data_IF_439037371900
#
_entry.id   IF_439037371900
#
_cell.length_a   1.000
_cell.length_b   1.000
_cell.length_c   1.000
_cell.angle_alpha   90.00
_cell.angle_beta   90.00
_cell.angle_gamma   90.00
#
_symmetry.space_group_name_H-M   'P 1'
#
loop_
_entity.id
_entity.type
_entity.pdbx_description
1 polymer ?
#
# COMPACT_ATOMS: atom_id res chain seq x y z
N UNK A 1 60.99 4.69 -22.22
CA UNK A 1 59.94 4.94 -21.00
C UNK A 1 58.58 4.87 -21.26
N UNK A 2 58.01 3.60 -21.92
CA UNK A 2 56.62 3.26 -22.07
C UNK A 2 55.59 3.35 -21.47
N UNK A 3 54.80 3.88 -20.82
CA UNK A 3 53.87 4.04 -19.87
C UNK A 3 53.16 3.08 -20.12
N UNK A 4 52.46 2.41 -19.08
CA UNK A 4 51.57 1.23 -19.39
C UNK A 4 50.35 1.82 -18.28
N UNK A 5 49.76 2.30 -19.23
CA UNK A 5 48.11 3.14 -19.15
C UNK A 5 47.20 1.46 -18.76
N UNK A 6 47.44 0.81 -17.78
CA UNK A 6 46.02 0.17 -17.05
C UNK A 6 44.82 0.57 -17.18
N UNK A 7 44.32 0.36 -18.35
CA UNK A 7 42.71 0.27 -18.51
C UNK A 7 42.20 -0.46 -17.19
N UNK A 8 41.64 0.20 -16.43
CA UNK A 8 41.01 -0.43 -15.09
C UNK A 8 39.58 -0.42 -16.20
N UNK A 9 39.69 -1.73 -16.77
CA UNK A 9 38.06 -2.17 -17.47
C UNK A 9 36.88 -1.91 -16.03
N UNK A 10 36.13 -0.97 -16.09
CA UNK A 10 35.22 -0.73 -15.03
C UNK A 10 34.68 -1.82 -15.06
N UNK A 11 34.61 -2.58 -13.90
CA UNK A 11 33.55 -4.03 -13.15
C UNK A 11 32.51 -3.61 -13.15
N UNK A 12 31.61 -3.88 -13.89
CA UNK A 12 29.57 -3.88 -13.20
C UNK A 12 29.82 -4.44 -12.11
N UNK A 13 29.48 -3.53 -11.40
CA UNK A 13 29.18 -4.00 -9.73
C UNK A 13 28.07 -5.19 -9.93
N UNK A 14 28.83 -6.02 -8.76
CA UNK A 14 27.97 -7.39 -8.60
C UNK A 14 26.69 -7.21 -8.13
N UNK A 15 25.56 -8.55 -9.15
CA UNK A 15 24.09 -8.18 -9.46
C UNK A 15 23.99 -8.54 -7.99
N UNK A 16 22.89 -7.64 -7.28
CA UNK A 16 22.20 -8.00 -6.14
C UNK A 16 21.51 -8.89 -6.16
N UNK A 17 20.40 -9.42 -4.91
CA UNK A 17 19.64 -10.66 -5.00
C UNK A 17 18.52 -10.18 -5.17
N UNK A 18 17.86 -8.30 -5.39
CA UNK A 18 16.65 -8.33 -5.90
C UNK A 18 16.91 -8.40 -7.46
N UNK A 19 17.78 -7.78 -8.07
CA UNK A 19 18.38 -7.87 -9.33
C UNK A 19 18.10 -9.02 -10.09
N UNK A 20 18.40 -10.50 -9.28
CA UNK A 20 18.54 -11.82 -9.87
C UNK A 20 16.79 -12.04 -9.85
N UNK A 21 16.10 -11.17 -8.59
CA UNK A 21 14.59 -11.59 -8.64
C UNK A 21 13.89 -10.98 -10.15
N UNK A 22 14.16 -9.42 -10.17
CA UNK A 22 13.94 -9.37 -11.52
C UNK A 22 14.68 -10.29 -12.64
N UNK A 23 15.51 -10.71 -12.66
CA UNK A 23 15.76 -11.74 -14.01
C UNK A 23 14.80 -13.01 -13.88
N UNK A 24 14.20 -13.92 -13.11
CA UNK A 24 13.44 -14.41 -12.99
C UNK A 24 12.09 -14.01 -13.22
N UNK A 25 11.98 -13.01 -13.25
CA UNK A 25 10.91 -12.35 -13.72
C UNK A 25 10.09 -12.56 -15.21
N UNK A 26 9.16 -13.16 -15.80
CA UNK A 26 8.91 -13.48 -17.45
C UNK A 26 9.26 -12.34 -18.14
N UNK A 27 8.60 -10.88 -17.34
CA UNK A 27 8.80 -10.05 -18.46
C UNK A 27 10.13 -8.95 -18.52
N UNK A 28 11.08 -9.43 -18.19
CA UNK A 28 12.68 -8.74 -17.89
C UNK A 28 13.13 -9.36 -19.18
N UNK A 29 13.15 -11.23 -19.96
CA UNK A 29 13.26 -11.55 -21.28
C UNK A 29 13.36 -10.54 -22.35
N UNK A 30 12.31 -9.41 -22.32
CA UNK A 30 11.46 -8.68 -23.08
C UNK A 30 12.58 -7.36 -23.00
N UNK A 31 13.17 -6.69 -21.81
CA UNK A 31 13.63 -5.73 -21.62
C UNK A 31 14.86 -6.15 -22.11
N UNK A 32 15.51 -7.36 -21.82
CA UNK A 32 17.00 -7.63 -22.66
C UNK A 32 17.08 -7.89 -23.87
N UNK A 33 16.24 -8.22 -24.74
CA UNK A 33 15.93 -7.93 -26.30
C UNK A 33 15.87 -7.83 -27.32
N UNK A 34 14.89 -6.57 -26.57
CA UNK A 34 14.78 -5.62 -27.30
C UNK A 34 13.48 -5.52 -28.51
N UNK A 35 12.80 -6.78 -28.30
CA UNK A 35 12.10 -7.34 -28.66
C UNK A 35 10.69 -7.22 -28.47
N UNK A 36 9.72 -6.63 -28.86
CA UNK A 36 8.19 -6.77 -28.21
C UNK A 36 7.64 -8.31 -28.82
N UNK A 37 7.11 -8.75 -27.52
CA UNK A 37 6.22 -10.07 -27.91
C UNK A 37 5.14 -9.54 -28.67
N UNK A 38 4.97 -9.98 -29.98
CA UNK A 38 3.59 -10.43 -30.85
C UNK A 38 3.14 -11.56 -29.78
N UNK A 39 1.95 -11.81 -29.33
CA UNK A 39 1.34 -13.48 -28.38
C UNK A 39 1.73 -13.05 -27.37
N UNK A 40 0.56 -12.99 -26.55
CA UNK A 40 0.24 -13.54 -25.08
C UNK A 40 0.77 -15.04 -24.99
N UNK A 41 1.85 -15.19 -24.37
CA UNK A 41 1.71 -17.15 -23.95
C UNK A 41 1.17 -16.99 -22.62
N UNK A 42 -0.08 -17.66 -22.64
CA UNK A 42 -0.62 -18.40 -21.25
C UNK A 42 -1.70 -17.18 -20.38
N UNK A 43 -2.93 -17.50 -21.50
CA UNK A 43 -4.48 -18.06 -20.54
C UNK A 43 -4.19 -17.57 -18.92
N UNK A 44 -4.20 -16.07 -18.55
CA UNK A 44 -4.87 -15.40 -17.42
C UNK A 44 -3.50 -14.82 -16.31
N UNK A 45 -2.20 -15.62 -16.59
CA UNK A 45 -1.27 -15.09 -15.34
C UNK A 45 -0.72 -13.71 -16.06
N UNK A 46 -1.14 -12.59 -15.50
CA UNK A 46 -0.98 -11.54 -15.44
C UNK A 46 0.72 -10.85 -15.15
N UNK A 47 1.71 -12.07 -14.47
CA UNK A 47 3.08 -11.86 -13.72
C UNK A 47 3.51 -11.38 -14.57
N UNK A 48 2.98 -11.44 -16.61
CA UNK A 48 4.29 -11.50 -17.40
C UNK A 48 4.42 -9.96 -18.22
N UNK A 49 3.86 -9.31 -17.60
CA UNK A 49 3.83 -8.10 -18.29
C UNK A 49 5.01 -7.19 -18.48
N UNK A 50 5.32 -6.50 -19.75
CA UNK A 50 6.60 -5.66 -19.72
C UNK A 50 6.75 -4.17 -18.81
N UNK A 51 5.30 -3.70 -18.79
CA UNK A 51 5.74 -2.73 -17.78
C UNK A 51 5.82 -2.80 -16.65
N UNK A 52 5.09 -4.04 -15.93
CA UNK A 52 5.88 -4.45 -14.65
C UNK A 52 7.74 -4.24 -14.50
N UNK A 53 8.32 -5.34 -15.61
CA UNK A 53 9.64 -5.39 -15.83
C UNK A 53 9.85 -4.29 -16.20
N UNK A 54 9.51 -2.70 -16.44
CA UNK A 54 10.25 -1.66 -16.53
C UNK A 54 9.86 -0.99 -15.21
N UNK A 55 8.74 -0.95 -14.49
CA UNK A 55 8.63 -0.31 -13.29
C UNK A 55 9.87 -0.84 -12.30
N UNK A 56 10.11 -2.37 -12.40
CA UNK A 56 10.97 -2.97 -11.56
C UNK A 56 12.66 -2.41 -11.82
N UNK A 57 12.70 -2.76 -13.12
CA UNK A 57 14.24 -1.70 -13.64
C UNK A 57 14.08 0.00 -13.17
N UNK A 58 13.15 0.29 -13.04
CA UNK A 58 13.11 2.08 -12.95
C UNK A 58 13.40 2.01 -11.03
N UNK A 59 12.78 0.75 -10.38
CA UNK A 59 12.74 0.95 -9.06
C UNK A 59 14.44 0.51 -8.54
N UNK A 60 15.10 -0.35 -9.10
CA UNK A 60 16.50 -0.93 -9.06
C UNK A 60 17.23 0.12 -10.07
N UNK A 61 17.34 1.26 -10.91
CA UNK A 61 17.80 2.75 -11.08
C UNK A 61 17.73 3.83 -9.93
N UNK A 62 16.46 3.68 -9.48
CA UNK A 62 16.35 5.12 -8.27
C UNK A 62 16.92 4.11 -6.94
N UNK A 63 16.79 2.80 -6.85
CA UNK A 63 17.64 3.13 -5.53
C UNK A 63 18.93 2.92 -5.26
N UNK A 64 19.46 2.31 -6.23
CA UNK A 64 21.00 2.56 -6.63
C UNK A 64 21.16 3.75 -6.69
N UNK A 65 20.91 4.89 -7.65
CA UNK A 65 20.88 7.17 -7.40
C UNK A 65 20.25 7.04 -5.81
N UNK A 66 20.14 6.65 -4.94
CA UNK A 66 19.36 6.83 -3.98
C UNK A 66 20.80 6.63 -2.86
N UNK A 67 21.18 5.42 -3.05
CA UNK A 67 22.54 5.17 -2.54
C UNK A 67 23.76 5.93 -2.74
N UNK A 68 24.32 6.04 -4.02
CA UNK A 68 24.69 7.26 -4.35
C UNK A 68 25.05 8.38 -4.01
N UNK A 69 23.84 9.44 -4.07
CA UNK A 69 22.85 9.86 -4.07
C UNK A 69 21.87 10.96 -3.21
N UNK A 70 21.79 10.36 -1.90
CA UNK A 70 20.67 10.92 -0.79
C UNK A 70 20.41 12.21 -1.38
N UNK A 71 18.54 11.67 -0.99
CA UNK A 71 17.93 12.79 -1.72
C UNK A 71 17.87 13.76 -0.18
N UNK A 72 18.31 14.98 -0.08
CA UNK A 72 17.63 15.98 1.09
C UNK A 72 16.31 16.54 0.55
N UNK A 73 15.35 15.87 1.09
CA UNK A 73 14.22 16.89 0.55
C UNK A 73 13.58 18.31 1.61
N UNK A 74 14.89 18.95 2.13
CA UNK A 74 14.53 20.24 3.03
C UNK A 74 14.02 21.06 2.47
N UNK A 75 13.35 21.68 1.04
CA UNK A 75 12.13 22.01 0.81
C UNK A 75 10.72 21.58 1.08
N UNK A 76 10.45 20.54 1.06
CA UNK A 76 9.51 19.79 1.56
C UNK A 76 9.61 19.91 3.03
N UNK A 77 10.63 19.26 3.90
CA UNK A 77 10.69 19.53 5.11
C UNK A 77 10.46 21.11 5.87
N UNK A 78 10.57 21.74 5.19
CA UNK A 78 10.28 23.13 5.04
C UNK A 78 8.98 23.46 5.11
N UNK A 79 8.42 23.13 4.08
CA UNK A 79 6.88 23.38 3.31
C UNK A 79 5.85 22.57 5.03
N UNK A 80 6.09 21.10 5.05
CA UNK A 80 5.57 20.45 6.11
C UNK A 80 5.54 21.52 7.74
N UNK A 81 6.91 21.88 8.05
CA UNK A 81 7.39 22.43 9.04
C UNK A 81 6.57 23.50 9.64
N UNK A 82 6.12 24.48 8.75
CA UNK A 82 4.97 25.13 8.15
C UNK A 82 3.59 24.68 8.67
N UNK A 83 3.24 23.58 9.05
CA UNK A 83 1.61 22.87 8.39
C UNK A 83 2.00 21.76 9.44
N UNK A 84 2.80 21.61 10.14
CA UNK A 84 3.08 20.38 11.08
C UNK A 84 1.98 19.99 11.82
N UNK A 85 1.53 21.29 13.08
CA UNK A 85 0.98 21.16 14.32
C UNK A 85 -1.04 20.91 13.88
N UNK A 86 -0.73 21.45 12.48
CA UNK A 86 -2.28 21.28 11.84
C UNK A 86 -2.05 19.24 11.38
N UNK A 87 -0.97 19.10 11.16
CA UNK A 87 -1.42 17.86 10.16
C UNK A 87 -1.23 17.01 11.51
N UNK A 88 -0.63 17.43 12.68
CA UNK A 88 -0.55 16.65 13.76
C UNK A 88 -2.69 16.76 14.49
N UNK A 89 -2.84 17.33 14.56
CA UNK A 89 -4.27 17.96 15.18
C UNK A 89 -5.11 17.29 14.14
N UNK A 90 -5.36 17.34 13.34
CA UNK A 90 -6.01 16.97 11.98
C UNK A 90 -6.16 15.42 11.84
N UNK A 91 -5.01 14.83 12.12
CA UNK A 91 -4.83 13.53 11.99
C UNK A 91 -5.29 12.72 13.50
N UNK A 92 -5.02 13.05 14.19
CA UNK A 92 -5.09 12.94 15.59
C UNK A 92 -6.67 11.98 15.95
N UNK A 93 -6.40 10.82 16.43
CA UNK A 93 -7.61 9.64 16.25
C UNK A 93 -8.06 9.15 15.19
N UNK A 94 -7.58 9.74 14.39
CA UNK A 94 -8.44 9.21 12.67
C UNK A 94 -7.51 8.02 12.18
N UNK A 95 -6.93 7.26 12.49
CA UNK A 95 -6.42 6.42 12.54
C UNK A 95 -7.28 5.03 12.89
N UNK A 96 -7.96 5.13 14.16
CA UNK A 96 -8.85 4.55 14.52
C UNK A 96 -10.32 3.83 13.33
N UNK A 97 -10.48 4.80 12.35
CA UNK A 97 -11.46 4.92 11.25
C UNK A 97 -11.01 3.84 10.20
N UNK A 98 -9.28 3.69 10.16
CA UNK A 98 -8.58 3.39 8.97
C UNK A 98 -8.38 2.13 9.26
N UNK A 99 -8.41 1.57 10.76
CA UNK A 99 -8.27 0.41 11.27
C UNK A 99 -9.57 -0.18 11.75
N UNK A 100 -10.67 -0.14 11.34
CA UNK A 100 -11.95 -0.74 11.74
C UNK A 100 -12.24 -1.78 11.38
N UNK A 101 -12.29 -2.18 11.81
CA UNK A 101 -12.71 -3.99 11.76
C UNK A 101 -13.68 -4.35 9.83
N UNK A 102 -13.10 -4.96 9.08
CA UNK A 102 -14.06 -4.93 7.39
C UNK A 102 -13.71 -6.44 7.64
N UNK A 103 -15.57 -6.74 7.03
CA UNK A 103 -15.43 -8.02 6.28
C UNK A 103 -16.35 -7.78 5.07
N UNK A 104 -15.79 -8.09 4.24
CA UNK A 104 -16.20 -8.29 2.95
C UNK A 104 -16.97 -9.62 2.59
N UNK A 105 -17.89 -9.76 2.01
CA UNK A 105 -18.34 -11.15 1.39
C UNK A 105 -18.38 -10.93 -0.30
N UNK A 106 -17.48 -12.02 -1.05
CA UNK A 106 -17.38 -11.72 -2.59
C UNK A 106 -18.56 -13.07 -3.21
N UNK A 107 -19.30 -12.72 -3.61
CA UNK A 107 -19.89 -14.16 -4.38
C UNK A 107 -20.39 -13.52 -5.86
N UNK A 108 -19.57 -14.62 -6.81
CA UNK A 108 -19.61 -13.76 -8.16
C UNK A 108 -19.07 -12.83 -8.87
N UNK A 109 -18.06 -12.70 -8.24
CA UNK A 109 -17.07 -10.75 -8.40
C UNK A 109 -18.06 -9.73 -7.97
N UNK A 110 -19.74 -10.07 -6.96
CA UNK A 110 -20.22 -9.31 -6.61
C UNK A 110 -19.70 -9.01 -5.20
N UNK A 111 -19.64 -7.72 -4.78
CA UNK A 111 -19.08 -7.33 -3.52
C UNK A 111 -20.16 -6.85 -2.23
N UNK A 112 -20.41 -7.56 -0.80
CA UNK A 112 -21.26 -7.27 -0.04
C UNK A 112 -20.67 -7.32 1.45
N UNK A 113 -21.01 -5.98 2.37
CA UNK A 113 -20.69 -6.05 3.24
C UNK A 113 -21.17 -7.04 4.76
N UNK A 114 -20.27 -7.82 5.45
CA UNK A 114 -20.55 -8.86 6.38
C UNK A 114 -20.81 -7.25 7.63
N UNK A 115 -20.95 -7.76 8.82
CA UNK A 115 -20.83 -7.39 10.31
C UNK A 115 -19.91 -7.63 10.74
N UNK A 116 -19.04 -7.12 10.85
CA UNK A 116 -17.65 -7.12 11.13
C UNK A 116 -17.89 -6.93 13.21
N UNK A 117 -17.36 -7.61 14.25
CA UNK A 117 -17.38 -6.73 15.59
C UNK A 117 -15.83 -6.63 15.79
N UNK A 118 -15.84 -5.57 16.64
CA UNK A 118 -14.98 -5.84 17.45
C UNK A 118 -14.41 -6.71 17.74
N UNK A 119 -13.56 -7.25 17.73
CA UNK A 119 -12.37 -8.60 18.74
C UNK A 119 -11.44 -8.52 19.40
N UNK A 120 -11.60 -8.95 20.59
CA UNK A 120 -10.05 -9.50 21.50
C UNK A 120 -9.20 -10.05 20.59
N UNK A 121 -7.97 -9.91 20.89
CA UNK A 121 -6.70 -10.20 19.83
C UNK A 121 -6.83 -11.94 19.86
N UNK A 122 -7.10 -12.15 21.09
CA UNK A 122 -6.81 -13.81 21.59
C UNK A 122 -8.40 -13.95 20.30
N UNK A 123 -9.52 -13.91 20.79
CA UNK A 123 -10.80 -14.29 20.00
C UNK A 123 -10.86 -14.57 18.26
N UNK A 124 -9.77 -13.12 17.95
CA UNK A 124 -9.73 -12.76 16.19
C UNK A 124 -8.89 -14.03 16.15
N UNK A 125 -7.42 -14.39 16.71
CA UNK A 125 -6.74 -15.18 16.42
C UNK A 125 -7.30 -17.10 16.76
N UNK A 126 -8.13 -17.26 17.63
CA UNK A 126 -9.10 -18.39 17.57
C UNK A 126 -10.21 -18.17 16.15
N UNK A 127 -10.93 -17.36 16.00
CA UNK A 127 -11.86 -17.74 14.41
C UNK A 127 -10.90 -17.41 13.43
N UNK A 128 -9.34 -17.10 13.25
CA UNK A 128 -8.89 -16.93 11.88
C UNK A 128 -7.45 -18.25 12.07
N UNK A 129 -7.19 -18.63 13.33
CA UNK A 129 -6.23 -19.86 12.91
C UNK A 129 -6.89 -21.44 12.50
N UNK A 130 -7.28 -20.85 11.11
CA UNK A 130 -8.06 -22.42 10.16
C UNK A 130 -7.88 -22.42 9.27
N UNK A 131 -7.62 -24.12 8.52
CA UNK A 131 -7.50 -24.34 7.31
C UNK A 131 -8.26 -23.38 6.65
N UNK A 132 -7.93 -23.26 5.09
CA UNK A 132 -8.51 -21.93 4.45
C UNK A 132 -7.96 -20.38 4.23
N UNK A 133 -7.52 -20.16 5.35
CA UNK A 133 -7.82 -19.13 5.58
C UNK A 133 -5.62 -18.27 5.34
N UNK A 134 -5.54 -17.17 5.00
CA UNK A 134 -4.78 -16.13 4.32
C UNK A 134 -4.59 -15.00 4.95
N UNK A 135 -3.29 -14.96 5.48
CA UNK A 135 -2.84 -13.56 5.95
C UNK A 135 -2.46 -13.01 4.55
N UNK A 136 -2.34 -11.51 4.36
CA UNK A 136 -1.71 -11.16 3.46
C UNK A 136 -1.07 -10.23 3.91
N UNK A 137 0.53 -9.87 3.99
CA UNK A 137 1.39 -8.97 3.97
C UNK A 137 1.57 -8.45 3.01
N UNK A 138 0.87 -7.05 2.56
CA UNK A 138 1.68 -6.31 1.63
C UNK A 138 2.58 -5.50 2.09
N UNK A 139 3.26 -5.29 0.73
CA UNK A 139 5.19 -4.64 0.85
C UNK A 139 4.68 -3.44 1.43
N UNK A 140 5.61 -2.48 2.05
CA UNK A 140 5.47 -1.52 2.97
C UNK A 140 6.65 -1.29 3.71
N UNK A 141 7.25 -0.17 4.26
CA UNK A 141 8.49 0.27 5.16
C UNK A 141 8.25 -0.01 6.42
N UNK A 142 7.45 -0.30 7.30
CA UNK A 142 7.08 -0.67 8.44
C UNK A 142 7.35 -2.21 9.22
N UNK A 143 8.75 -2.27 9.42
CA UNK A 143 9.14 -3.14 9.78
C UNK A 143 8.79 -3.81 11.11
N UNK A 144 8.82 -2.80 11.62
CA UNK A 144 7.75 -2.88 13.08
C UNK A 144 6.61 -3.43 13.17
N UNK A 145 6.21 -2.86 12.08
CA UNK A 145 4.84 -3.39 11.96
C UNK A 145 5.05 -4.89 11.90
N UNK A 146 5.36 -5.63 10.63
CA UNK A 146 6.03 -6.88 10.39
C UNK A 146 5.83 -7.69 11.76
N UNK A 147 6.72 -7.10 12.03
CA UNK A 147 7.75 -7.69 13.58
C UNK A 147 6.35 -7.82 14.27
N UNK A 148 5.68 -6.94 14.80
CA UNK A 148 4.17 -7.14 15.15
C UNK A 148 3.28 -8.07 14.96
N UNK A 149 2.83 -8.10 13.86
CA UNK A 149 2.20 -8.93 13.47
C UNK A 149 2.22 -10.69 13.80
N UNK A 150 3.99 -11.02 13.30
CA UNK A 150 4.89 -12.22 13.70
C UNK A 150 4.71 -12.54 14.58
N UNK A 151 4.78 -11.60 15.77
CA UNK A 151 4.70 -11.69 17.20
C UNK A 151 3.69 -12.43 17.38
N UNK A 152 2.56 -12.33 17.05
CA UNK A 152 0.90 -12.50 17.15
C UNK A 152 0.63 -13.92 16.22
N UNK A 153 0.97 -14.24 15.20
CA UNK A 153 0.25 -15.29 14.68
C UNK A 153 1.76 -16.37 14.17
N UNK A 154 2.43 -16.46 14.94
CA UNK A 154 3.86 -17.47 15.28
C UNK A 154 3.05 -18.82 15.53
N UNK A 155 2.55 -18.82 16.91
CA UNK A 155 1.68 -19.50 17.08
C UNK A 155 0.50 -20.21 16.56
N UNK A 156 0.12 -19.78 15.44
CA UNK A 156 -0.73 -20.05 14.64
C UNK A 156 -0.64 -21.71 14.12
N UNK A 157 -1.17 -22.85 14.22
CA UNK A 157 -1.12 -23.25 13.67
C UNK A 157 -1.15 -24.05 11.81
N UNK A 158 -2.69 -23.88 11.65
CA UNK A 158 -2.94 -23.64 10.46
C UNK A 158 -2.94 -21.97 9.64
N UNK A 159 -3.05 -20.72 10.10
CA UNK A 159 -3.26 -19.63 9.04
C UNK A 159 -1.87 -19.87 8.35
N UNK A 160 -1.24 -19.63 6.87
CA UNK A 160 -0.54 -19.35 5.98
C UNK A 160 -0.72 -17.97 6.27
N UNK A 161 0.80 -17.40 5.67
CA UNK A 161 0.96 -15.91 5.27
C UNK A 161 1.58 -15.69 4.04
N UNK A 162 1.08 -14.59 3.38
CA UNK A 162 1.52 -14.31 2.12
C UNK A 162 2.15 -13.14 2.36
N UNK A 163 3.24 -13.37 1.72
CA UNK A 163 4.34 -11.52 1.92
C UNK A 163 3.82 -11.20 0.46
N UNK A 164 3.98 -10.22 -0.03
CA UNK A 164 3.92 -9.46 -1.49
C UNK A 164 3.71 -7.94 -1.60
N UNK A 165 5.38 -8.58 -2.59
CA UNK A 165 6.26 -6.94 -3.10
C UNK A 165 7.58 -6.99 -3.40
N UNK A 166 7.86 -6.08 -4.52
CA UNK A 166 9.13 -6.33 -4.86
C UNK A 166 9.57 -4.67 -4.49
N UNK A 167 9.15 -3.95 -4.20
CA UNK A 167 9.63 -2.14 -3.88
C UNK A 167 8.89 -1.22 -4.32
N UNK A 168 7.73 -0.96 -3.83
CA UNK A 168 6.74 -0.42 -4.93
C UNK A 168 7.01 1.16 -4.45
N UNK A 169 6.49 2.28 -4.38
CA UNK A 169 6.27 3.80 -4.49
C UNK A 169 6.10 3.80 -3.02
N UNK A 170 5.27 2.68 -2.27
CA UNK A 170 5.74 2.76 -0.56
C UNK A 170 7.06 1.89 -0.05
N UNK A 171 8.20 1.68 -0.76
CA UNK A 171 8.88 1.42 0.13
C UNK A 171 10.16 2.31 -0.52
N UNK A 172 11.02 2.95 0.61
CA UNK A 172 11.61 4.16 0.15
C UNK A 172 12.73 4.37 1.60
N UNK A 173 12.79 3.38 2.25
CA UNK A 173 13.88 3.09 3.05
C UNK A 173 15.14 2.87 1.90
N UNK A 174 15.37 4.26 1.35
CA UNK A 174 15.89 4.32 0.19
C UNK A 174 17.49 4.05 0.23
N UNK A 175 18.03 3.60 1.84
CA UNK A 175 19.87 3.30 1.18
C UNK A 175 20.22 1.71 1.13
N UNK A 176 19.09 0.66 2.22
CA UNK A 176 19.83 -0.16 2.16
C UNK A 176 19.04 -1.18 2.04
N UNK A 177 17.09 -1.36 2.24
CA UNK A 177 16.33 -1.71 1.64
C UNK A 177 16.05 -1.76 -0.04
N UNK A 178 16.03 -0.47 -0.39
CA UNK A 178 16.04 -0.66 -1.69
C UNK A 178 16.76 -1.27 -3.06
N UNK A 179 17.76 -1.73 -2.59
CA UNK A 179 18.79 -2.62 -3.75
C UNK A 179 19.15 -3.91 -3.35
N UNK A 180 18.67 -4.50 -2.04
CA UNK A 180 19.54 -5.68 -1.79
C UNK A 180 18.46 -7.20 -1.88
N UNK A 181 17.37 -6.56 -1.27
CA UNK A 181 16.49 -7.85 -1.13
C UNK A 181 14.73 -6.81 -1.88
N UNK A 182 13.78 -7.86 -2.18
CA UNK A 182 12.02 -7.70 -2.12
C UNK A 182 11.61 -7.02 -0.72
N UNK A 183 10.28 -6.53 -0.65
CA UNK A 183 9.64 -6.16 0.70
C UNK A 183 9.06 -7.73 0.87
N UNK A 184 8.61 -8.77 -0.15
CA UNK A 184 8.00 -10.06 0.55
C UNK A 184 9.26 -11.26 1.01
N UNK A 185 10.31 -10.93 0.19
CA UNK A 185 11.67 -11.65 0.83
C UNK A 185 11.78 -11.33 2.18
N UNK A 186 12.10 -9.94 2.58
CA UNK A 186 12.33 -9.25 3.71
C UNK A 186 11.62 -9.58 4.78
N UNK A 187 9.82 -9.12 4.19
CA UNK A 187 8.78 -9.73 5.26
C UNK A 187 9.14 -11.10 5.96
N UNK A 188 9.25 -12.00 4.77
CA UNK A 188 9.51 -13.15 4.86
C UNK A 188 10.62 -13.63 6.16
N UNK A 189 11.72 -13.19 5.63
CA UNK A 189 13.07 -13.05 6.68
C UNK A 189 12.10 -12.60 8.16
N UNK A 190 12.04 -11.58 8.52
CA UNK A 190 11.19 -10.84 9.87
C UNK A 190 10.43 -11.78 10.17
N UNK A 191 9.46 -12.32 9.33
CA UNK A 191 8.22 -13.42 9.84
C UNK A 191 9.34 -14.95 10.78
N UNK A 192 10.08 -15.24 9.91
CA UNK A 192 10.84 -16.29 10.13
C UNK A 192 12.16 -15.76 11.61
N UNK A 193 12.84 -14.88 11.48
CA UNK A 193 13.41 -14.33 12.77
C UNK A 193 12.68 -13.87 14.27
N UNK A 194 11.02 -14.06 13.83
CA UNK A 194 10.43 -13.79 15.03
C UNK A 194 9.33 -14.86 15.25
N UNK A 195 10.24 -16.12 14.55
CA UNK A 195 9.41 -17.96 14.75
C UNK A 195 8.37 -18.36 14.21
N UNK A 196 7.58 -17.52 13.14
CA UNK A 196 7.47 -17.97 12.03
C UNK A 196 7.74 -19.62 11.49
N UNK A 197 6.64 -20.29 11.25
CA UNK A 197 7.50 -21.23 10.58
C UNK A 197 7.74 -20.95 8.93
N UNK A 198 8.43 -21.20 7.96
CA UNK A 198 9.07 -20.91 6.92
C UNK A 198 7.69 -21.58 5.67
N UNK A 199 7.46 -22.99 6.16
CA UNK A 199 6.67 -23.30 5.60
C UNK A 199 5.18 -23.08 5.71
N UNK A 200 5.14 -21.92 6.38
CA UNK A 200 3.38 -21.16 6.62
C UNK A 200 3.96 -19.90 5.51
N UNK A 201 4.76 -19.74 4.85
CA UNK A 201 5.17 -18.24 4.38
C UNK A 201 5.14 -18.49 2.91
N UNK A 202 4.07 -18.03 2.09
CA UNK A 202 4.50 -17.93 0.44
C UNK A 202 4.70 -16.15 0.22
N UNK A 203 5.21 -16.36 -1.04
CA UNK A 203 6.42 -15.36 -1.07
C UNK A 203 5.71 -14.71 -2.33
N UNK A 204 5.17 -13.48 -3.21
CA UNK A 204 5.45 -13.01 -4.31
C UNK A 204 6.39 -11.53 -4.28
N UNK A 205 7.35 -12.05 -4.41
CA UNK A 205 8.45 -11.00 -4.79
C UNK A 205 8.41 -10.12 -6.18
N UNK A 206 7.22 -10.22 -6.57
CA UNK A 206 7.16 -9.14 -8.02
C UNK A 206 6.90 -7.93 -7.96
N UNK A 207 5.46 -7.83 -7.26
CA UNK A 207 4.32 -6.80 -7.10
C UNK A 207 5.02 -5.51 -7.15
N UNK A 208 4.79 -4.47 -8.03
CA UNK A 208 5.10 -2.87 -7.18
C UNK A 208 4.08 -1.96 -7.04
N UNK A 209 3.04 -2.46 -6.64
CA UNK A 209 1.51 -1.58 -6.15
C UNK A 209 0.54 -2.22 -5.85
N UNK A 210 -0.20 -1.68 -5.09
CA UNK A 210 -1.14 -2.62 -4.39
C UNK A 210 -2.34 -3.14 -4.94
N UNK A 211 -2.47 -3.26 -6.67
CA UNK A 211 -3.50 -3.77 -7.51
C UNK A 211 -2.49 -4.77 -8.22
N UNK A 212 -1.24 -4.63 -8.30
CA UNK A 212 -0.17 -5.81 -8.67
C UNK A 212 -0.23 -6.96 -7.28
N UNK A 213 -0.32 -6.65 -6.20
CA UNK A 213 -0.30 -7.52 -5.23
C UNK A 213 -1.39 -8.21 -4.87
N UNK A 214 -2.74 -8.08 -5.14
CA UNK A 214 -4.45 -8.73 -5.60
C UNK A 214 -3.92 -9.69 -6.66
N UNK A 215 -3.30 -9.15 -7.66
CA UNK A 215 -3.08 -10.10 -8.67
C UNK A 215 -2.01 -11.06 -8.47
N UNK A 216 -1.21 -10.80 -8.21
CA UNK A 216 -0.18 -11.80 -7.82
C UNK A 216 -0.25 -12.97 -6.78
N UNK A 217 -1.47 -11.91 -5.64
CA UNK A 217 -1.64 -13.43 -5.00
C UNK A 217 -3.03 -14.00 -5.42
N UNK A 218 -3.68 -13.63 -6.02
CA UNK A 218 -4.57 -14.44 -6.57
C UNK A 218 -4.01 -16.02 -7.30
N UNK A 219 -2.74 -15.68 -8.57
CA UNK A 219 -2.10 -16.40 -8.77
C UNK A 219 -1.32 -17.63 -7.53
N UNK A 220 -0.91 -17.43 -6.65
CA UNK A 220 -0.45 -18.45 -5.76
C UNK A 220 -1.79 -18.81 -4.92
N UNK A 221 -3.05 -18.08 -4.37
CA UNK A 221 -3.99 -18.34 -4.07
C UNK A 221 -4.84 -19.63 -4.87
N UNK A 222 -4.83 -19.80 -6.23
CA UNK A 222 -5.39 -20.57 -6.92
C UNK A 222 -5.05 -21.45 -7.11
N UNK A 223 -3.10 -21.58 -7.07
CA UNK A 223 -2.40 -22.77 -6.95
C UNK A 223 -2.46 -23.80 -5.05
N UNK A 224 -2.99 -22.94 -4.73
CA UNK A 224 -2.88 -23.78 -3.11
C UNK A 224 -4.67 -24.21 -2.89
N UNK A 225 -5.68 -23.44 -3.52
CA UNK A 225 -6.80 -23.82 -3.02
C UNK A 225 -8.10 -24.58 -4.63
N UNK A 226 -8.86 -25.20 -3.59
CA UNK A 226 -10.01 -25.91 -4.44
C UNK A 226 -11.22 -25.10 -4.30
N UNK A 227 -12.12 -25.42 -5.57
CA UNK A 227 -13.17 -24.45 -5.70
C UNK A 227 -13.95 -24.76 -4.93
N UNK A 228 -14.57 -25.96 -4.14
CA UNK A 228 -15.37 -26.23 -2.84
C UNK A 228 -14.56 -25.44 -1.23
N UNK A 229 -13.51 -24.48 -1.26
CA UNK A 229 -12.82 -24.03 -0.15
C UNK A 229 -13.73 -23.40 0.02
N UNK A 230 -13.74 -22.86 1.43
CA UNK A 230 -13.98 -22.12 2.14
C UNK A 230 -12.38 -21.23 2.81
N UNK A 231 -12.78 -20.01 2.16
CA UNK A 231 -11.34 -19.12 2.11
C UNK A 231 -11.59 -17.63 2.71
N UNK A 232 -10.61 -17.55 3.51
CA UNK A 232 -11.02 -16.04 4.20
C UNK A 232 -9.48 -15.45 3.74
N UNK A 233 -9.68 -14.35 3.30
CA UNK A 233 -8.08 -14.04 2.76
C UNK A 233 -8.29 -12.25 3.93
N UNK A 234 -7.14 -12.42 4.72
CA UNK A 234 -6.86 -10.80 6.02
C UNK A 234 -5.65 -10.37 5.44
N UNK A 235 -6.63 -9.00 4.75
CA UNK A 235 -5.55 -8.05 4.43
C UNK A 235 -4.53 -7.61 5.40
N UNK A 236 -3.09 -7.49 5.44
CA UNK A 236 -2.92 -6.49 6.57
C UNK A 236 -1.41 -6.02 6.05
N UNK A 237 -0.76 -4.76 6.40
CA UNK A 237 0.09 -3.96 5.57
C UNK A 237 -0.22 -2.31 6.98
N UNK A 238 0.72 -1.16 6.18
CA UNK A 238 0.67 0.01 7.00
C UNK A 238 -0.46 0.32 7.56
N UNK A 239 -0.85 0.13 8.72
CA UNK A 239 -3.05 0.82 9.21
C UNK A 239 -3.07 1.33 8.46
N UNK A 240 -2.65 2.65 8.17
CA UNK A 240 -3.00 3.73 7.61
C UNK A 240 -3.76 3.41 6.38
N UNK A 241 -2.81 2.38 5.63
CA UNK A 241 -3.41 1.90 4.24
C UNK A 241 -4.25 0.84 4.65
N UNK A 242 -4.72 0.01 5.83
CA UNK A 242 -5.41 -1.25 5.50
C UNK A 242 -6.73 -1.37 5.06
N UNK A 243 -7.48 -0.38 5.62
CA UNK A 243 -8.94 0.06 4.81
C UNK A 243 -8.70 -0.25 3.16
N UNK A 244 -8.14 1.49 2.70
CA UNK A 244 -8.05 0.81 1.32
C UNK A 244 -7.80 -0.19 0.15
N UNK A 245 -6.66 -0.82 1.22
CA UNK A 245 -6.26 -2.28 0.48
C UNK A 245 -7.01 -3.54 0.61
N UNK A 246 -7.60 -3.42 1.78
CA UNK A 246 -8.65 -4.10 1.61
C UNK A 246 -10.14 -4.25 0.48
N UNK A 247 -10.58 -2.85 -0.05
CA UNK A 247 -11.59 -2.55 -0.87
C UNK A 247 -10.67 -3.09 -2.02
N UNK A 248 -9.37 -2.70 -2.39
CA UNK A 248 -9.00 -3.21 -3.73
C UNK A 248 -8.09 -4.58 -3.97
N UNK A 249 -8.12 -5.49 -2.96
CA UNK A 249 -8.91 -6.83 -2.83
C UNK A 249 -9.82 -7.23 -3.60
N UNK A 250 -10.79 -6.59 -2.58
CA UNK A 250 -12.55 -6.61 -3.03
C UNK A 250 -12.65 -6.89 -4.27
N UNK A 251 -12.08 -5.45 -5.20
CA UNK A 251 -12.03 -5.32 -6.59
C UNK A 251 -11.72 -6.55 -7.68
N UNK A 252 -10.45 -6.17 -6.84
CA UNK A 252 -9.21 -7.01 -7.84
C UNK A 252 -8.64 -8.28 -7.62
N UNK A 253 -8.98 -9.15 -6.82
CA UNK A 253 -8.84 -10.80 -6.43
C UNK A 253 -9.07 -11.10 -7.21
N UNK A 254 -9.10 -12.10 -7.89
CA UNK A 254 -9.83 -13.37 -9.22
C UNK A 254 -9.34 -14.40 -8.95
N UNK A 255 -10.02 -15.10 -7.92
CA UNK A 255 -9.61 -16.64 -7.56
C UNK A 255 -10.54 -17.95 -7.43
N UNK A 256 -9.78 -18.99 -8.26
CA UNK A 256 -10.99 -19.83 -8.91
C UNK A 256 -11.91 -20.36 -7.70
N UNK A 257 -13.04 -19.89 -7.03
CA UNK A 257 -13.72 -20.35 -6.09
C UNK A 257 -15.05 -19.27 -6.60
N UNK A 258 -15.94 -19.75 -6.02
CA UNK A 258 -17.60 -18.97 -6.61
C UNK A 258 -17.69 -17.86 -5.10
N UNK A 259 -17.27 -18.43 -4.28
CA UNK A 259 -17.61 -17.51 -2.96
C UNK A 259 -16.48 -17.26 -2.23
N UNK A 260 -15.86 -16.33 -1.69
CA UNK A 260 -15.15 -16.42 -0.41
C UNK A 260 -14.99 -14.95 0.25
N UNK A 261 -14.12 -14.26 1.51
CA UNK A 261 -14.39 -13.33 2.42
C UNK A 261 -12.63 -12.69 2.29
N UNK A 262 -13.01 -11.45 2.47
CA UNK A 262 -12.08 -10.47 2.36
C UNK A 262 -12.20 -9.75 3.53
N UNK A 263 -10.95 -9.96 4.46
CA UNK A 263 -11.24 -9.31 6.17
C UNK A 263 -10.20 -8.40 5.85
N UNK A 264 -9.84 -7.18 6.84
CA UNK A 264 -9.11 -6.31 7.40
C UNK A 264 -8.67 -6.98 8.75
N UNK A 265 -6.67 -7.27 8.58
CA UNK A 265 -6.54 -7.34 9.89
C UNK A 265 -6.11 -5.99 10.60
N UNK A 266 -7.30 -6.31 11.81
CA UNK A 266 -7.54 -4.77 12.79
C UNK A 266 -6.73 -4.40 14.01
N UNK A 267 -5.73 -5.16 14.26
CA UNK A 267 -4.72 -4.69 15.23
C UNK A 267 -3.76 -3.66 15.05
N UNK A 268 -3.29 -2.16 15.85
CA UNK A 268 -1.94 -1.34 15.54
C UNK A 268 -1.66 -1.36 17.17
N UNK A 269 -0.44 -1.29 17.37
CA UNK A 269 -0.23 -0.51 18.58
C UNK A 269 -0.59 0.88 18.84
N UNK A 270 -1.25 0.62 19.96
CA UNK A 270 -1.81 2.14 20.43
C UNK A 270 -0.84 3.35 20.60
N UNK A 271 -0.39 4.69 19.86
CA UNK A 271 0.61 5.33 20.14
C UNK A 271 1.67 5.20 19.13
N UNK A 272 2.22 3.86 18.71
CA UNK A 272 2.96 3.77 17.54
C UNK A 272 2.99 4.85 16.58
N UNK A 273 1.93 5.31 16.03
CA UNK A 273 1.57 6.03 15.00
C UNK A 273 1.67 7.15 14.70
N UNK A 274 2.37 7.92 15.58
CA UNK A 274 2.51 9.40 16.38
C UNK A 274 3.29 10.16 15.10
N UNK A 275 4.43 10.15 14.71
CA UNK A 275 5.25 10.57 14.10
C UNK A 275 4.94 11.13 12.82
N UNK A 276 5.13 12.68 12.04
CA UNK A 276 4.49 13.39 11.22
C UNK A 276 4.29 12.49 9.84
N UNK A 277 5.54 11.45 9.40
CA UNK A 277 4.75 10.76 8.11
C UNK A 277 3.39 9.77 8.94
N UNK A 278 3.31 9.40 9.73
CA UNK A 278 2.69 8.21 10.25
C UNK A 278 1.12 9.21 10.12
N UNK A 279 0.80 10.75 10.62
CA UNK A 279 -0.05 11.41 10.28
C UNK A 279 -0.41 11.95 9.08
N UNK A 280 0.55 12.23 7.99
CA UNK A 280 0.65 12.18 6.80
C UNK A 280 -0.41 11.02 6.48
N UNK A 281 0.36 9.97 6.01
CA UNK A 281 -0.41 8.55 5.97
C UNK A 281 -1.76 8.25 6.26
N UNK A 282 -2.10 9.21 7.27
CA UNK A 282 -3.49 8.38 7.47
C UNK A 282 -4.28 9.51 6.86
N UNK A 283 -4.11 10.86 6.42
CA UNK A 283 -4.59 11.96 6.14
C UNK A 283 -4.17 11.79 3.87
N UNK A 284 -3.84 10.90 4.02
CA UNK A 284 -3.66 10.49 2.34
C UNK A 284 -4.07 10.00 1.82
N UNK A 285 -4.65 8.57 3.19
CA UNK A 285 -5.62 7.69 3.00
C UNK A 285 -6.76 7.70 2.81
N UNK A 286 -7.30 8.83 3.37
CA UNK A 286 -8.54 9.07 2.82
C UNK A 286 -8.90 10.01 1.78
N UNK A 287 -8.16 10.86 1.76
CA UNK A 287 -8.29 11.27 -0.06
C UNK A 287 -7.58 10.66 -1.13
N UNK A 288 -6.83 9.63 -0.98
CA UNK A 288 -6.32 8.31 -1.68
C UNK A 288 -7.61 7.71 -2.33
N UNK A 289 -8.31 6.99 -0.99
CA UNK A 289 -9.37 6.05 -0.96
C UNK A 289 -10.58 7.34 -1.72
N UNK A 290 -11.31 8.64 -1.27
CA UNK A 290 -11.62 9.30 -2.23
C UNK A 290 -11.43 9.19 -3.94
N UNK A 291 -10.33 9.53 -3.82
CA UNK A 291 -9.77 9.58 -5.49
C UNK A 291 -10.10 8.41 -6.10
N UNK A 292 -9.45 7.35 -5.70
CA UNK A 292 -9.94 6.03 -5.98
C UNK A 292 -11.40 5.95 -6.83
N UNK A 293 -12.25 5.84 -5.41
CA UNK A 293 -13.66 6.02 -5.94
C UNK A 293 -14.33 6.25 -6.59
N UNK A 294 -13.87 7.56 -6.99
CA UNK A 294 -14.35 8.41 -7.64
C UNK A 294 -13.96 8.61 -9.47
N UNK A 295 -12.21 8.19 -9.35
CA UNK A 295 -11.72 8.42 -10.50
C UNK A 295 -10.82 7.64 -10.85
N UNK A 296 -10.84 6.21 -10.21
CA UNK A 296 -10.29 4.89 -11.02
C UNK A 296 -10.99 3.86 -10.87
N UNK A 297 -10.78 2.48 -10.96
CA UNK A 297 -11.56 1.62 -11.27
C UNK A 297 -10.49 0.60 -10.30
N UNK A 298 -9.78 1.02 -9.20
CA UNK A 298 -9.34 0.53 -8.48
C UNK A 298 -9.96 -0.09 -6.95
N UNK A 299 -11.36 0.12 -6.99
CA UNK A 299 -11.92 -0.02 -5.61
C UNK A 299 -13.57 -0.47 -5.90
N UNK A 300 -14.48 -1.00 -5.15
CA UNK A 300 -15.95 -1.00 -5.94
C UNK A 300 -16.29 0.09 -5.73
N UNK A 301 -17.34 0.06 -7.03
CA UNK A 301 -17.79 1.50 -7.64
C UNK A 301 -18.95 1.56 -6.57
N UNK A 302 -19.76 0.98 -5.93
CA UNK A 302 -20.93 0.87 -4.89
C UNK A 302 -20.46 2.11 -3.87
N UNK A 303 -20.25 2.86 -3.98
CA UNK A 303 -19.95 3.86 -2.11
C UNK A 303 -20.78 3.36 -1.04
N UNK A 304 -21.90 2.30 -1.17
CA UNK A 304 -22.71 1.91 -0.06
C UNK A 304 -22.01 0.95 0.74
N UNK A 305 -20.72 0.50 0.23
CA UNK A 305 -20.64 -0.53 0.46
C UNK A 305 -18.89 -0.16 1.56
N UNK A 306 -19.60 1.55 1.49
CA UNK A 306 -18.49 1.81 2.82
C UNK A 306 -18.92 2.59 3.96
N UNK A 307 -18.46 2.61 5.14
CA UNK A 307 -19.41 3.25 6.28
C UNK A 307 -19.16 4.43 6.44
N UNK A 308 -20.31 4.44 6.59
CA UNK A 308 -20.42 6.85 7.13
C UNK A 308 -19.62 7.19 7.91
N UNK A 309 -18.81 6.42 8.90
CA UNK A 309 -17.77 7.11 9.88
C UNK A 309 -16.66 7.01 8.81
N UNK A 310 -16.06 6.55 7.70
CA UNK A 310 -15.01 6.73 6.79
C UNK A 310 -15.51 7.73 5.77
N UNK A 311 -16.71 8.48 5.56
CA UNK A 311 -16.86 9.93 4.57
C UNK A 311 -16.75 10.91 5.77
N UNK A 312 -17.31 10.35 6.67
CA UNK A 312 -17.61 11.46 7.98
C UNK A 312 -16.07 11.88 8.30
N UNK A 313 -15.55 10.81 8.73
CA UNK A 313 -14.12 11.49 9.39
C UNK A 313 -13.52 11.96 7.66
N UNK A 314 -13.37 11.62 6.89
CA UNK A 314 -13.07 12.13 5.62
C UNK A 314 -12.87 13.81 5.28
N UNK A 315 -14.44 13.81 5.13
CA UNK A 315 -15.06 15.38 4.73
C UNK A 315 -14.46 16.11 6.43
N UNK A 316 -14.36 15.71 7.43
CA UNK A 316 -13.66 16.57 8.75
C UNK A 316 -12.53 16.34 8.73
N UNK A 317 -11.64 15.69 8.42
CA UNK A 317 -10.56 15.66 8.03
C UNK A 317 -9.91 17.14 7.27
N UNK A 318 -10.60 16.77 6.22
CA UNK A 318 -10.35 17.39 4.70
C UNK A 318 -11.09 19.21 4.93
N UNK A 319 -12.02 19.62 5.64
CA UNK A 319 -12.55 20.56 5.92
C UNK A 319 -11.52 21.07 6.88
N UNK A 320 -11.38 20.41 7.99
CA UNK A 320 -10.91 20.86 9.20
C UNK A 320 -9.22 21.55 8.41
N UNK A 321 -8.65 20.79 8.34
CA UNK A 321 -7.06 21.07 7.13
C UNK A 321 -7.47 22.62 6.72
N UNK A 322 -8.57 22.57 5.58
CA UNK A 322 -8.94 23.89 4.98
C UNK A 322 -8.82 24.80 5.84
N UNK A 323 -9.85 24.59 6.37
CA UNK A 323 -10.18 25.93 8.34
C UNK A 323 -8.66 26.66 8.62
N UNK A 324 -8.11 25.02 8.90
CA UNK A 324 -6.76 25.55 9.58
C UNK A 324 -5.42 26.40 8.74
N UNK A 325 -5.52 26.19 7.45
CA UNK A 325 -4.56 26.41 6.31
C UNK A 325 -4.92 28.10 6.19
N UNK A 326 -6.75 28.22 5.93
CA UNK A 326 -7.01 29.30 6.25
C UNK A 326 -6.62 30.77 6.97
N UNK A 327 -5.64 30.12 8.20
CA UNK A 327 -5.72 30.73 9.63
C UNK A 327 -4.23 30.91 9.56
N UNK A 328 -3.73 30.09 8.33
CA UNK A 328 -1.86 30.66 8.50
C UNK A 328 -1.68 31.63 8.25
N UNK A 329 -0.09 32.47 7.95
CA UNK A 329 0.48 33.43 7.23
C UNK A 329 -0.16 33.39 5.57
N UNK A 330 -0.29 34.72 5.28
CA UNK A 330 -0.74 35.16 4.08
C UNK A 330 0.16 34.43 3.08
N UNK A 331 1.53 34.30 3.08
CA UNK A 331 2.24 33.59 2.24
C UNK A 331 2.02 32.07 1.96
N UNK A 332 1.45 31.42 2.94
CA UNK A 332 0.81 29.96 2.99
C UNK A 332 -0.50 29.88 2.48
N UNK A 333 -1.27 30.72 2.56
CA UNK A 333 -2.72 30.92 2.48
C UNK A 333 -2.62 31.33 0.35
N UNK A 334 -2.14 32.18 0.56
CA UNK A 334 -2.37 32.37 -1.17
C UNK A 334 -1.24 31.04 -1.89
N UNK A 335 -0.04 30.48 -1.33
CA UNK A 335 0.09 29.30 -1.97
C UNK A 335 -0.55 28.11 -2.27
N UNK A 336 -1.49 27.93 -1.32
CA UNK A 336 -2.55 27.03 -1.36
C UNK A 336 -3.94 27.31 -1.87
N UNK A 337 -4.20 28.60 -1.87
CA UNK A 337 -5.55 28.62 -2.41
C UNK A 337 -6.47 27.66 -3.08
N UNK A 338 -5.97 27.54 -4.24
CA UNK A 338 -6.88 26.58 -5.11
C UNK A 338 -6.86 24.80 -4.38
N UNK A 339 -5.69 24.36 -3.40
CA UNK A 339 -5.95 23.84 -2.43
C UNK A 339 -7.01 23.59 -1.44
N UNK A 340 -6.82 24.92 -0.59
CA UNK A 340 -7.76 24.65 0.41
C UNK A 340 -9.75 24.96 -0.34
N UNK A 341 -9.34 25.84 -1.70
CA UNK A 341 -11.33 25.61 -2.09
C UNK A 341 -11.66 24.39 -2.56
N UNK A 342 -10.63 23.91 -3.09
CA UNK A 342 -10.86 22.17 -3.76
C UNK A 342 -11.24 21.79 -2.24
N UNK A 343 -10.55 21.49 -1.17
CA UNK A 343 -10.77 20.84 -0.48
C UNK A 343 -12.00 21.36 0.90
N UNK A 344 -12.47 22.60 0.80
CA UNK A 344 -13.83 23.18 1.48
C UNK A 344 -15.11 23.11 0.04
N UNK A 345 -14.72 22.19 -0.83
CA UNK A 345 -16.11 21.62 -1.44
C UNK A 345 -15.75 20.31 -1.87
N UNK A 346 -15.35 19.64 -1.18
CA UNK A 346 -15.45 17.76 -0.50
C UNK A 346 -16.59 18.23 1.21
N UNK A 347 -18.10 18.31 0.96
CA UNK A 347 -18.51 18.68 1.95
C UNK A 347 -19.79 16.83 2.14
N UNK A 348 -20.36 17.30 2.86
CA UNK A 348 -21.52 16.12 2.90
C UNK A 348 -22.30 15.73 1.80
N UNK A 349 -22.52 16.99 1.62
CA UNK A 349 -23.44 16.92 -0.44
C UNK A 349 -22.60 16.19 -1.19
N UNK A 350 -21.20 16.93 -1.23
CA UNK A 350 -20.60 16.12 -2.32
C UNK A 350 -20.73 14.40 -2.41
N UNK A 351 -20.62 13.98 -0.84
CA UNK A 351 -20.46 12.48 -0.26
C UNK A 351 -21.85 12.09 -1.34
N UNK A 352 -22.96 12.74 -1.01
CA UNK A 352 -24.17 12.29 -0.91
C UNK A 352 -24.76 12.09 -2.01
N UNK A 353 -24.02 13.17 -3.49
CA UNK A 353 -24.08 13.01 -4.58
C UNK A 353 -23.28 11.58 -5.29
N UNK A 354 -21.91 11.35 -4.58
CA UNK A 354 -20.95 10.42 -4.45
C UNK A 354 -21.82 8.69 -4.17
N UNK A 355 -22.44 9.08 -3.39
CA UNK A 355 -23.20 8.09 -3.06
C UNK A 355 -24.57 7.59 -3.96
N UNK A 356 -24.70 8.50 -4.39
CA UNK A 356 -26.34 8.37 -5.32
C UNK A 356 -25.58 8.24 -6.90
N UNK A 357 -24.14 8.31 -7.00
CA UNK A 357 -24.03 8.43 -8.42
C UNK A 357 -24.34 9.40 -9.49
N UNK A 358 -24.32 10.61 -8.39
CA UNK A 358 -24.52 12.23 -9.35
C UNK A 358 -23.86 13.12 -9.41
N UNK A 359 -22.20 12.79 -8.67
CA UNK A 359 -20.81 13.26 -8.75
C UNK A 359 -20.57 13.78 -9.82
N UNK A 360 -20.35 15.31 -9.95
CA UNK A 360 -20.04 15.87 -10.94
C UNK A 360 -18.57 16.18 -11.54
N UNK A 361 -17.70 16.30 -12.60
CA UNK A 361 -16.41 16.78 -12.81
C UNK A 361 -15.58 17.48 -12.31
N UNK A 362 -16.75 18.66 -11.83
CA UNK A 362 -15.73 19.37 -10.44
C UNK A 362 -15.51 18.95 -8.69
N UNK A 363 -16.58 17.76 -8.78
CA UNK A 363 -16.07 17.11 -7.19
C UNK A 363 -15.25 15.81 -7.75
N UNK A 364 -14.68 15.56 -8.72
CA UNK A 364 -13.61 14.48 -9.25
C UNK A 364 -12.42 15.42 -9.56
N UNK A 365 -12.15 17.00 -9.98
CA UNK A 365 -11.22 17.47 -10.06
C UNK A 365 -10.79 17.97 -8.66
N UNK A 366 -11.79 18.48 -7.72
CA UNK A 366 -11.21 19.09 -6.19
C UNK A 366 -10.65 17.65 -5.50
N UNK A 367 -11.28 16.44 -5.29
CA UNK A 367 -10.72 15.02 -4.39
C UNK A 367 -9.54 14.83 -5.39
N UNK A 368 -9.28 14.86 -6.67
CA UNK A 368 -7.76 14.66 -7.33
C UNK A 368 -6.74 16.10 -6.89
N UNK A 369 -7.08 17.06 -6.75
CA UNK A 369 -6.09 18.15 -6.40
C UNK A 369 -6.00 18.17 -4.96
N UNK A 370 -6.76 17.40 -4.06
CA UNK A 370 -6.12 17.19 -2.37
C UNK A 370 -6.34 15.87 -2.20
N UNK A 371 -6.11 14.70 -3.13
CA UNK A 371 -5.06 13.89 -2.84
C UNK A 371 -3.79 13.88 -3.72
N UNK A 372 -3.69 14.71 -4.86
CA UNK A 372 -2.31 15.03 -5.13
C UNK A 372 -1.48 15.73 -3.80
N UNK A 373 -2.19 17.05 -2.81
CA UNK A 373 -1.33 17.61 -2.38
C UNK A 373 -0.80 16.80 -1.01
N UNK A 374 -1.81 15.80 -0.61
CA UNK A 374 -1.27 14.93 0.52
C UNK A 374 -0.07 13.54 -0.20
N UNK A 375 -0.39 13.76 -1.47
CA UNK A 375 0.98 12.49 -1.70
C UNK A 375 1.77 13.41 -1.97
N UNK A 376 1.95 14.95 -2.67
CA UNK A 376 3.14 15.57 -2.71
C UNK A 376 4.03 15.83 -1.38
N UNK A 377 3.16 16.18 -0.37
CA UNK A 377 3.79 16.27 1.25
C UNK A 377 4.05 14.72 1.99
N UNK A 378 3.49 13.85 1.31
CA UNK A 378 4.02 12.56 2.15
C UNK A 378 5.11 11.77 1.50
N UNK A 379 4.48 11.35 0.25
CA UNK A 379 5.88 10.76 -0.78
C UNK A 379 7.20 10.80 -0.48
N UNK A 380 7.45 12.28 -0.01
CA UNK A 380 8.99 12.76 -0.02
C UNK A 380 9.78 12.14 1.20
N UNK A 381 8.42 12.30 2.62
CA UNK A 381 9.13 12.03 3.72
C UNK A 381 8.89 10.57 3.58
N UNK A 382 8.03 9.65 3.02
CA UNK A 382 8.29 8.58 3.03
C UNK A 382 9.50 7.82 2.62
N UNK A 383 10.50 8.43 1.75
CA UNK A 383 11.46 8.52 1.15
C UNK A 383 12.74 8.82 2.26
N UNK A 384 12.50 9.21 3.11
CA UNK A 384 13.42 10.08 4.14
C UNK A 384 13.12 9.01 5.67
N UNK A 385 12.22 8.34 5.64
CA UNK A 385 11.68 8.05 7.33
C UNK A 385 11.81 6.51 7.76
N UNK A 386 12.94 6.26 8.54
CA UNK A 386 12.95 5.71 9.53
C UNK A 386 12.55 5.32 10.67
N UNK A 387 11.55 4.62 10.62
CA UNK A 387 11.17 3.82 12.52
C UNK A 387 11.82 2.84 12.87
N UNK A 388 13.00 3.26 13.62
CA UNK A 388 14.07 2.73 14.22
C UNK A 388 13.70 1.49 14.70
N UNK A 389 15.19 0.58 14.19
CA UNK A 389 14.94 -0.89 14.38
C UNK A 389 14.68 -1.13 16.15
N UNK A 390 13.69 -1.61 16.15
CA UNK A 390 13.26 -2.21 17.27
C UNK A 390 14.45 -3.68 17.83
#
# INVERSE_FOLDING_TARGET
MESNITKQRNKTPPQTPKEHRMQQFPGSFLISSGKELHHTFNSGMHIADLQTAKTMKNLIQEGRHLQDSPVENKAISDEINKIKDLLTQVADDELRTLTQPLSLQITNKNVSLNTSQEMSEKQWLEQHDKPGNYLVLNGNNDETYVSFIAQRVKNCAHLKIITSGFGGHGTTDRHTISTNQTEADRFKDILMSNGVAEEKILVDPWSTNSGQNAINVAGILNDQIQAEDKVTIIIAGTPAAVFRQTYTYAKQLDIAVDSYQIESFPFSEKGAYITIPDKLAILREFSTTLHYLMNTDYLPADAQLYPDSFFDSAVDTIQTMAKGLKKKDTEVVEKYKSVIDAMESISAEMISRLKNNNHTMEDKNNIRIVDQFFRGLFNPLEMTFTRGSV
#
